data_IF_379440928468
#
_entry.id   IF_379440928468
#
_cell.length_a   1.000
_cell.length_b   1.000
_cell.length_c   1.000
_cell.angle_alpha   90.00
_cell.angle_beta   90.00
_cell.angle_gamma   90.00
#
_symmetry.space_group_name_H-M   'P 1'
#
loop_
_entity.id
_entity.type
_entity.pdbx_description
1 polymer ?
#
# COMPACT_ATOMS: atom_id res chain seq x y z
N UNK A 1 -33.08 -31.54 -47.38
CA UNK A 1 -32.79 -30.53 -47.30
C UNK A 1 -32.43 -29.83 -46.11
N UNK A 2 -31.45 -29.26 -45.30
CA UNK A 2 -32.35 -29.03 -43.60
C UNK A 2 -31.71 -27.54 -44.44
N UNK A 3 -32.82 -26.22 -43.68
CA UNK A 3 -32.89 -25.04 -43.69
C UNK A 3 -32.04 -24.11 -42.85
N UNK A 4 -31.03 -23.51 -43.17
CA UNK A 4 -30.28 -23.07 -42.55
C UNK A 4 -31.04 -22.07 -41.79
N UNK A 5 -30.92 -22.12 -40.88
CA UNK A 5 -31.82 -20.81 -39.66
C UNK A 5 -30.63 -19.51 -40.13
N UNK A 6 -30.99 -18.49 -40.74
CA UNK A 6 -30.06 -17.37 -40.81
C UNK A 6 -31.02 -16.14 -39.60
N UNK A 7 -29.75 -15.70 -38.50
CA UNK A 7 -30.27 -14.96 -37.89
C UNK A 7 -30.57 -13.65 -38.40
N UNK A 8 -31.53 -12.49 -38.23
CA UNK A 8 -32.15 -11.31 -38.30
C UNK A 8 -30.73 -10.31 -37.87
N UNK A 9 -30.70 -9.18 -38.63
CA UNK A 9 -30.18 -8.27 -38.03
C UNK A 9 -30.76 -7.39 -36.44
N UNK A 10 -31.88 -7.35 -36.84
CA UNK A 10 -32.57 -6.87 -35.42
C UNK A 10 -32.68 -8.05 -34.46
N UNK A 11 -32.63 -9.39 -34.69
CA UNK A 11 -32.42 -9.84 -33.18
C UNK A 11 -30.87 -9.75 -32.90
N UNK A 12 -29.83 -10.15 -33.83
CA UNK A 12 -28.58 -9.32 -33.41
C UNK A 12 -28.22 -7.70 -32.65
N UNK A 13 -29.17 -6.73 -33.29
CA UNK A 13 -29.10 -5.60 -32.58
C UNK A 13 -29.50 -5.38 -31.23
N UNK A 14 -31.26 -6.05 -31.04
CA UNK A 14 -31.91 -6.42 -29.57
C UNK A 14 -30.80 -7.07 -28.58
N UNK A 15 -29.80 -7.84 -28.83
CA UNK A 15 -29.22 -8.50 -28.27
C UNK A 15 -28.14 -7.37 -27.34
N UNK A 16 -26.88 -7.09 -28.77
CA UNK A 16 -25.90 -5.98 -28.19
C UNK A 16 -26.56 -4.49 -27.51
N UNK A 17 -27.28 -3.98 -27.82
CA UNK A 17 -28.54 -3.25 -26.92
C UNK A 17 -28.55 -3.51 -25.54
N UNK A 18 -28.99 -4.87 -25.52
CA UNK A 18 -29.33 -5.63 -24.02
C UNK A 18 -27.82 -5.58 -23.57
N UNK A 19 -26.66 -6.39 -23.88
CA UNK A 19 -24.97 -6.37 -23.64
C UNK A 19 -25.05 -4.91 -23.07
N UNK A 20 -25.20 -3.60 -23.84
CA UNK A 20 -24.83 -2.51 -23.57
C UNK A 20 -25.44 -2.00 -22.32
N UNK A 21 -26.54 -2.22 -22.23
CA UNK A 21 -27.28 -1.91 -20.89
C UNK A 21 -26.69 -2.48 -19.44
N UNK A 22 -26.43 -4.00 -19.91
CA UNK A 22 -26.19 -4.41 -18.67
C UNK A 22 -24.02 -4.06 -18.26
N UNK A 23 -23.68 -4.40 -19.57
CA UNK A 23 -22.30 -3.60 -19.28
C UNK A 23 -22.25 -2.14 -18.49
N UNK A 24 -23.12 -1.07 -19.26
CA UNK A 24 -22.85 0.44 -18.73
C UNK A 24 -23.17 0.35 -16.60
N UNK A 25 -23.77 -0.59 -16.40
CA UNK A 25 -23.56 -0.54 -14.64
C UNK A 25 -22.84 -1.82 -14.17
N UNK A 26 -22.67 -2.68 -14.78
CA UNK A 26 -21.99 -3.55 -14.01
C UNK A 26 -20.42 -3.68 -14.19
N UNK A 27 -20.15 -2.38 -15.19
CA UNK A 27 -18.28 -2.03 -15.49
C UNK A 27 -18.06 -1.20 -13.63
N UNK A 28 -18.45 0.22 -13.55
CA UNK A 28 -18.20 0.81 -12.63
C UNK A 28 -18.31 0.20 -11.47
N UNK A 29 -19.17 -0.86 -11.17
CA UNK A 29 -19.61 -1.45 -9.70
C UNK A 29 -18.80 -2.60 -9.52
N UNK A 30 -17.96 -2.97 -10.90
CA UNK A 30 -16.74 -4.04 -10.81
C UNK A 30 -14.80 -3.32 -11.08
N UNK A 31 -15.05 -2.12 -11.30
CA UNK A 31 -14.09 -1.41 -11.00
C UNK A 31 -13.82 -0.78 -9.69
N UNK A 32 -14.91 -0.51 -9.26
CA UNK A 32 -14.94 -0.29 -7.87
C UNK A 32 -14.46 -1.49 -6.87
N UNK A 33 -15.31 -2.22 -7.13
CA UNK A 33 -15.09 -4.19 -6.53
C UNK A 33 -13.24 -4.49 -6.48
N UNK A 34 -12.71 -3.69 -7.88
CA UNK A 34 -11.12 -4.64 -7.59
C UNK A 34 -10.70 -3.74 -7.08
N UNK A 35 -10.86 -2.11 -6.77
CA UNK A 35 -9.95 -1.19 -5.97
C UNK A 35 -9.89 -1.40 -4.78
N UNK A 36 -11.61 -1.98 -4.31
CA UNK A 36 -11.55 -2.72 -2.77
C UNK A 36 -11.02 -3.86 -2.72
N UNK A 37 -10.64 -4.43 -3.25
CA UNK A 37 -9.88 -6.01 -3.11
C UNK A 37 -8.40 -5.50 -3.55
N UNK A 38 -8.09 -4.90 -4.16
CA UNK A 38 -6.80 -4.15 -4.17
C UNK A 38 -6.34 -3.51 -2.22
N UNK A 39 -6.89 -2.48 -1.98
CA UNK A 39 -7.35 -2.15 -0.87
C UNK A 39 -7.12 -3.07 0.56
N UNK A 40 -7.90 -4.25 0.24
CA UNK A 40 -7.39 -5.15 1.19
C UNK A 40 -6.48 -6.08 0.89
N UNK A 41 -5.92 -6.22 -0.32
CA UNK A 41 -4.62 -6.91 -0.47
C UNK A 41 -3.28 -5.68 0.36
N UNK A 42 -3.64 -4.79 -0.13
CA UNK A 42 -2.41 -4.01 0.57
C UNK A 42 -2.55 -3.81 2.14
N UNK A 43 -3.25 -3.96 2.58
CA UNK A 43 -3.91 -4.15 4.31
C UNK A 43 -3.53 -5.48 4.95
N UNK A 44 -3.61 -6.43 3.97
CA UNK A 44 -2.90 -7.99 4.68
C UNK A 44 -1.35 -8.16 4.32
N UNK A 45 -0.64 -7.46 2.83
CA UNK A 45 0.45 -7.14 2.73
C UNK A 45 1.60 -6.46 4.17
N UNK A 46 1.00 -5.23 4.35
CA UNK A 46 1.40 -4.62 5.49
C UNK A 46 1.51 -5.36 6.87
N UNK A 47 0.03 -5.59 6.92
CA UNK A 47 0.20 -6.94 7.81
C UNK A 47 1.38 -8.21 7.89
N UNK A 48 1.57 -9.08 6.63
CA UNK A 48 2.80 -9.75 6.83
C UNK A 48 3.92 -9.21 7.10
N UNK A 49 4.51 -7.81 6.63
CA UNK A 49 5.60 -7.29 6.61
C UNK A 49 6.10 -6.82 7.85
N UNK A 50 5.07 -6.20 8.48
CA UNK A 50 5.29 -6.17 10.14
C UNK A 50 5.68 -7.24 11.12
N UNK A 51 4.54 -8.63 10.98
CA UNK A 51 5.15 -9.94 11.14
C UNK A 51 6.29 -10.24 11.42
N UNK A 52 7.24 -9.92 9.85
CA UNK A 52 8.35 -9.99 9.98
C UNK A 52 8.94 -9.19 10.47
N UNK A 53 9.42 -7.85 10.73
CA UNK A 53 9.33 -6.94 11.19
C UNK A 53 9.64 -7.07 13.00
N UNK A 54 8.71 -7.47 13.63
CA UNK A 54 7.90 -7.96 15.08
C UNK A 54 9.06 -9.36 15.41
N UNK A 55 9.03 -9.96 14.53
CA UNK A 55 10.12 -11.15 14.56
C UNK A 55 11.16 -10.93 14.59
N UNK A 56 11.98 -10.35 13.69
CA UNK A 56 12.84 -9.36 13.15
C UNK A 56 13.62 -8.65 14.70
N UNK A 57 12.61 -7.88 15.22
CA UNK A 57 13.12 -7.03 16.63
C UNK A 57 13.27 -8.19 17.64
N UNK A 58 12.58 -9.29 17.88
CA UNK A 58 12.83 -10.10 18.98
C UNK A 58 14.15 -10.78 18.95
N UNK A 59 14.64 -10.67 17.99
CA UNK A 59 15.95 -11.98 17.52
C UNK A 59 17.11 -10.99 17.74
N UNK A 60 17.04 -9.72 16.68
CA UNK A 60 17.99 -8.54 16.63
C UNK A 60 17.77 -7.44 17.49
N UNK A 61 16.76 -7.03 18.79
CA UNK A 61 16.61 -6.11 19.24
C UNK A 61 16.90 -5.06 18.33
N UNK A 62 16.58 -4.97 17.63
CA UNK A 62 16.39 -3.74 16.55
C UNK A 62 15.27 -3.92 15.64
N UNK A 63 14.81 -3.51 14.90
CA UNK A 63 14.34 -3.34 13.84
C UNK A 63 15.09 -3.44 12.21
N UNK A 64 14.64 -4.00 11.34
CA UNK A 64 15.50 -3.85 9.99
C UNK A 64 16.05 -2.50 9.68
N UNK A 65 17.09 -2.16 9.19
CA UNK A 65 17.88 -1.11 8.96
C UNK A 65 16.93 -0.50 7.51
N UNK A 66 15.69 -0.29 7.39
CA UNK A 66 15.38 0.77 6.19
C UNK A 66 15.81 2.64 6.62
N UNK A 67 16.93 2.97 6.35
CA UNK A 67 16.89 4.27 5.81
C UNK A 67 16.33 4.46 4.38
N UNK A 68 15.88 5.42 4.04
CA UNK A 68 15.23 6.01 3.18
C UNK A 68 16.77 7.33 2.88
N UNK A 69 17.60 6.40 2.29
CA UNK A 69 18.73 7.51 1.94
C UNK A 69 18.35 7.85 0.46
N UNK A 70 17.69 9.06 0.23
CA UNK A 70 17.94 9.79 -1.01
C UNK A 70 17.70 9.21 -1.77
N UNK A 71 15.82 9.88 -2.42
CA UNK A 71 15.73 10.34 -3.61
C UNK A 71 15.57 9.42 -5.08
N UNK A 72 14.51 8.67 -4.79
CA UNK A 72 14.17 7.59 -5.87
C UNK A 72 14.70 6.02 -5.66
N UNK A 73 14.83 6.05 -4.17
CA UNK A 73 15.22 4.30 -4.01
C UNK A 73 14.53 4.44 -2.32
N UNK A 74 13.40 3.99 -2.20
CA UNK A 74 12.72 2.81 -0.89
C UNK A 74 13.56 1.68 -1.57
N UNK A 75 14.64 1.77 -0.96
CA UNK A 75 15.80 0.54 -0.79
C UNK A 75 15.26 -0.42 0.67
N UNK A 76 14.47 -1.60 -0.22
CA UNK A 76 14.10 -2.64 0.14
C UNK A 76 15.27 -3.67 1.26
N UNK A 77 16.29 -2.30 1.91
CA UNK A 77 17.34 -3.54 2.53
C UNK A 77 16.73 -3.93 3.91
N UNK A 78 15.50 -3.11 4.33
CA UNK A 78 15.06 -4.17 5.84
C UNK A 78 14.22 -5.23 5.42
N UNK A 79 13.56 -5.49 4.11
CA UNK A 79 12.95 -6.64 3.89
C UNK A 79 13.74 -7.45 3.48
N UNK A 80 15.01 -7.11 2.94
CA UNK A 80 16.04 -7.81 2.58
C UNK A 80 16.95 -8.91 4.11
N UNK A 81 16.83 -7.57 5.00
CA UNK A 81 17.31 -8.61 6.26
C UNK A 81 16.51 -9.13 6.93
N UNK A 82 15.33 -9.40 6.45
CA UNK A 82 13.98 -9.94 7.20
C UNK A 82 13.79 -11.81 5.97
N UNK A 83 15.18 -11.40 4.61
CA UNK A 83 15.42 -12.87 4.28
C UNK A 83 16.13 -13.63 4.86
N UNK A 84 17.48 -12.85 5.10
CA UNK A 84 18.90 -13.81 5.10
C UNK A 84 19.46 -12.97 6.42
N UNK A 85 20.49 -13.95 7.45
CA UNK A 85 20.40 -15.27 6.95
C UNK A 85 19.17 -15.90 7.64
N UNK A 86 18.22 -15.48 8.63
CA UNK A 86 16.94 -15.83 8.75
C UNK A 86 15.39 -15.24 8.53
N UNK A 87 14.86 -16.38 7.55
CA UNK A 87 13.81 -15.46 7.25
C UNK A 87 12.67 -15.48 7.78
N UNK A 88 12.31 -14.34 8.21
CA UNK A 88 10.83 -14.01 8.78
C UNK A 88 9.93 -13.48 7.69
N UNK A 89 10.08 -13.48 6.45
CA UNK A 89 9.22 -13.60 5.11
C UNK A 89 9.93 -14.25 3.97
N UNK A 90 9.17 -15.04 3.31
CA UNK A 90 9.17 -15.78 2.52
C UNK A 90 9.40 -15.20 0.93
N UNK A 91 8.82 -14.11 0.82
CA UNK A 91 8.36 -13.45 -0.44
C UNK A 91 8.42 -11.82 -0.15
N UNK A 92 8.32 -10.82 -0.78
CA UNK A 92 8.29 -9.79 -1.40
C UNK A 92 6.79 -9.33 -1.64
N UNK A 93 5.56 -8.90 -0.69
CA UNK A 93 4.99 -8.24 -1.81
C UNK A 93 4.98 -7.63 -2.08
N UNK A 94 3.94 -6.94 -3.72
CA UNK A 94 4.44 -6.27 -4.25
C UNK A 94 2.82 -5.40 -4.00
N UNK A 95 2.92 -3.95 -4.24
CA UNK A 95 2.42 -3.00 -4.36
C UNK A 95 0.92 -3.01 -5.28
N UNK A 96 -0.28 -3.15 -5.38
CA UNK A 96 -1.17 -3.04 -6.39
C UNK A 96 -1.72 -1.60 -6.95
N UNK A 97 -1.09 -0.67 -6.42
CA UNK A 97 -1.04 1.02 -6.70
C UNK A 97 0.31 1.12 -7.04
N UNK A 98 1.17 0.88 -7.01
CA UNK A 98 2.63 1.25 -7.24
C UNK A 98 2.60 1.88 -8.86
N UNK A 99 2.56 2.73 -9.02
CA UNK A 99 2.59 3.47 -10.80
C UNK A 99 3.70 4.63 -10.30
N UNK A 100 5.18 4.18 -10.61
CA UNK A 100 5.92 4.81 -11.07
C UNK A 100 6.74 4.37 -12.41
N UNK A 101 6.33 5.42 -13.69
CA UNK A 101 6.92 5.17 -15.01
C UNK A 101 8.47 5.28 -15.13
N UNK A 102 9.16 6.24 -13.86
CA UNK A 102 10.01 6.59 -13.48
C UNK A 102 11.20 5.59 -13.43
N UNK A 103 11.04 5.00 -12.41
CA UNK A 103 11.89 3.86 -11.99
C UNK A 103 11.74 2.72 -12.99
N UNK A 104 12.65 2.36 -13.06
CA UNK A 104 13.66 1.84 -14.58
C UNK A 104 13.12 0.41 -13.94
N UNK A 105 12.16 -0.62 -14.28
CA UNK A 105 12.27 -1.54 -13.91
C UNK A 105 13.45 -2.57 -13.99
N UNK A 106 14.40 -2.04 -13.93
CA UNK A 106 15.38 -2.87 -14.53
C UNK A 106 16.54 -2.55 -13.01
N UNK A 107 16.08 -2.22 -12.01
CA UNK A 107 16.64 -2.43 -10.71
C UNK A 107 16.12 -3.36 -9.88
N UNK A 108 16.07 -4.07 -9.31
CA UNK A 108 15.76 -5.30 -8.30
C UNK A 108 15.60 -4.64 -7.03
N UNK A 109 16.32 -3.10 -6.61
CA UNK A 109 16.24 -2.42 -5.42
C UNK A 109 15.17 -1.50 -5.68
N UNK A 110 14.55 -1.38 -6.77
CA UNK A 110 13.35 -0.34 -7.04
C UNK A 110 12.12 -1.22 -7.50
N UNK A 111 12.02 -2.48 -6.56
CA UNK A 111 10.72 -3.25 -7.00
C UNK A 111 9.76 -2.48 -6.56
N UNK A 112 8.31 -2.81 -7.18
CA UNK A 112 7.13 -2.24 -7.35
C UNK A 112 6.33 -3.01 -5.72
N UNK A 113 7.01 -2.64 -4.48
CA UNK A 113 6.83 -2.87 -3.42
C UNK A 113 6.04 -1.72 -2.71
N UNK A 114 5.94 -1.96 -1.35
CA UNK A 114 5.49 -1.03 -0.49
C UNK A 114 6.58 -0.23 -0.03
N UNK A 115 6.73 1.05 -0.16
CA UNK A 115 8.08 1.56 0.57
C UNK A 115 7.91 1.53 1.99
N UNK A 116 9.21 1.39 2.97
CA UNK A 116 9.34 1.02 3.77
C UNK A 116 10.65 2.08 4.73
N UNK A 117 9.96 2.07 5.80
CA UNK A 117 11.07 3.09 6.40
C UNK A 117 10.96 2.52 8.25
N UNK A 118 12.22 2.47 8.61
CA UNK A 118 12.54 2.31 10.18
C UNK A 118 13.33 3.43 10.23
N UNK A 119 13.17 3.96 12.09
CA UNK A 119 13.87 5.18 12.27
C UNK A 119 14.15 4.65 13.83
N UNK A 120 14.99 5.92 14.30
CA UNK A 120 15.58 5.81 15.18
C UNK A 120 14.85 7.47 15.90
N UNK A 121 14.50 7.13 16.84
CA UNK A 121 13.63 8.15 17.88
C UNK A 121 15.08 9.50 18.71
N UNK A 122 15.98 8.87 19.26
CA UNK A 122 17.14 9.69 19.15
C UNK A 122 18.69 8.94 19.93
N UNK A 123 18.77 7.09 19.43
CA UNK A 123 20.15 6.20 19.87
C UNK A 123 20.08 4.92 19.14
N UNK A 124 20.67 4.28 19.41
CA UNK A 124 20.68 2.42 18.60
C UNK A 124 20.42 2.41 19.64
N UNK A 125 18.95 0.83 19.46
CA UNK A 125 18.65 0.55 17.92
C UNK A 125 17.72 1.18 17.40
N UNK A 126 16.83 0.16 15.97
CA UNK A 126 15.56 1.25 15.61
C UNK A 126 14.89 0.64 16.01
N UNK A 127 14.10 1.62 16.65
CA UNK A 127 12.56 1.29 17.41
C UNK A 127 11.13 1.80 17.22
N UNK A 128 11.15 1.81 15.53
CA UNK A 128 9.80 2.44 15.02
C UNK A 128 9.80 1.83 13.51
N UNK A 129 9.37 1.57 12.93
CA UNK A 129 8.79 1.57 11.45
C UNK A 129 7.45 2.03 10.77
N UNK A 130 7.36 2.35 9.41
CA UNK A 130 6.04 2.57 9.00
C UNK A 130 6.04 1.84 7.17
N UNK A 131 5.09 1.49 6.68
CA UNK A 131 4.72 1.31 5.77
C UNK A 131 3.67 1.93 5.12
N UNK A 132 4.27 2.12 3.48
CA UNK A 132 3.39 2.89 2.81
C UNK A 132 3.22 2.12 1.37
N UNK A 133 2.11 2.79 1.06
CA UNK A 133 1.17 2.80 -0.56
C UNK A 133 0.27 3.50 -0.82
N UNK A 134 0.75 4.28 -2.41
CA UNK A 134 -0.09 5.38 -2.65
C UNK A 134 -1.68 5.50 -2.89
N UNK A 135 -2.02 4.26 -2.55
CA UNK A 135 -3.42 4.32 -2.21
C UNK A 135 -4.00 4.09 -3.83
N UNK A 136 -5.60 3.94 -3.92
CA UNK A 136 -6.42 4.55 -5.32
C UNK A 136 -6.00 5.42 -6.24
N UNK A 137 -5.81 6.46 -5.61
CA UNK A 137 -5.11 8.22 -6.71
C UNK A 137 -4.36 8.00 -7.15
N UNK A 138 -2.96 6.45 -6.52
CA UNK A 138 -1.64 6.47 -7.07
C UNK A 138 -0.79 7.62 -7.25
N UNK A 139 -0.94 8.97 -6.30
CA UNK A 139 -0.16 10.01 -5.62
C UNK A 139 0.85 9.72 -4.78
N UNK A 140 1.71 10.27 -4.55
CA UNK A 140 2.36 10.16 -3.26
C UNK A 140 1.80 11.35 -2.70
N UNK A 141 1.31 11.31 -1.23
CA UNK A 141 1.18 12.19 -0.58
C UNK A 141 1.43 12.39 0.95
N UNK A 142 2.98 11.53 1.18
CA UNK A 142 3.76 11.59 2.11
C UNK A 142 4.72 13.20 2.52
N UNK A 143 4.54 13.75 1.37
CA UNK A 143 5.28 15.55 1.12
C UNK A 143 6.96 15.60 1.16
N UNK A 144 7.20 16.63 1.23
CA UNK A 144 8.87 16.59 0.68
C UNK A 144 9.44 16.42 1.81
N UNK A 145 9.21 16.21 3.21
CA UNK A 145 9.41 16.33 4.33
C UNK A 145 10.04 15.03 4.83
N UNK A 146 10.84 14.26 4.16
CA UNK A 146 10.82 12.45 4.27
C UNK A 146 11.35 12.53 6.20
N UNK A 147 10.99 12.96 6.72
CA UNK A 147 11.19 12.80 7.98
C UNK A 147 10.72 11.70 8.96
N UNK A 148 11.61 10.40 8.60
CA UNK A 148 10.68 9.58 9.29
C UNK A 148 11.07 8.86 10.31
N UNK A 149 10.26 8.63 11.31
CA UNK A 149 8.79 7.79 10.15
C UNK A 149 7.79 8.46 10.61
N UNK A 150 8.25 9.78 11.43
CA UNK A 150 6.76 10.56 11.57
C UNK A 150 6.55 12.11 11.44
N UNK A 151 7.58 12.48 10.93
CA UNK A 151 7.98 14.28 11.08
C UNK A 151 6.99 15.10 9.47
N UNK A 152 6.25 13.79 8.81
CA UNK A 152 6.04 14.42 7.61
C UNK A 152 4.52 14.89 7.73
N UNK A 153 3.58 15.39 6.66
CA UNK A 153 2.46 15.89 6.64
C UNK A 153 2.06 14.21 6.01
N UNK A 154 1.24 13.34 6.38
CA UNK A 154 0.45 12.67 5.96
C UNK A 154 -0.80 12.65 5.88
N UNK A 155 -1.24 12.23 4.44
CA UNK A 155 -2.55 12.66 4.52
C UNK A 155 -3.38 10.75 4.13
N UNK A 156 -3.66 10.25 5.02
CA UNK A 156 -4.39 8.75 5.50
C UNK A 156 -5.87 8.79 4.40
N UNK A 157 -5.46 7.50 3.89
CA UNK A 157 -6.17 7.23 3.09
C UNK A 157 -7.99 6.75 4.28
N UNK A 158 -8.91 7.56 3.32
CA UNK A 158 -10.01 7.16 4.15
C UNK A 158 -11.06 6.90 3.70
N UNK A 159 -11.46 5.44 4.17
CA UNK A 159 -12.76 4.12 3.82
C UNK A 159 -13.42 5.30 3.27
N UNK A 160 -14.01 6.15 4.16
CA UNK A 160 -15.69 6.86 3.90
C UNK A 160 -15.47 7.54 2.43
N UNK A 161 -14.23 7.93 1.78
CA UNK A 161 -14.34 8.17 0.70
C UNK A 161 -13.87 7.04 -0.23
N UNK A 162 -13.94 5.79 0.47
CA UNK A 162 -13.67 4.66 -0.23
C UNK A 162 -12.42 4.45 -1.66
N UNK A 163 -13.60 4.30 -3.15
CA UNK A 163 -12.74 3.93 -3.98
C UNK A 163 -11.60 5.16 -4.61
N UNK A 164 -12.02 6.44 -4.14
CA UNK A 164 -11.62 7.51 -4.71
C UNK A 164 -10.76 8.46 -3.45
N UNK A 165 -10.39 8.06 -2.40
CA UNK A 165 -9.47 8.53 -1.92
C UNK A 165 -7.86 8.79 -1.95
N UNK A 166 -7.44 10.03 -1.77
CA UNK A 166 -6.98 11.41 -2.12
C UNK A 166 -5.46 10.86 -0.94
N UNK A 167 -5.10 10.05 -0.83
CA UNK A 167 -4.44 9.49 0.85
C UNK A 167 -3.73 8.30 0.47
N UNK A 168 -2.71 8.31 1.27
CA UNK A 168 -2.09 6.74 0.97
C UNK A 168 -2.05 5.73 2.21
N UNK A 169 -2.18 4.71 1.90
CA UNK A 169 -2.55 3.41 3.04
C UNK A 169 -1.14 3.23 3.91
N UNK A 170 -1.27 3.59 4.84
CA UNK A 170 -0.28 3.70 5.77
C UNK A 170 -0.14 2.63 7.13
N UNK A 171 0.66 2.13 7.50
CA UNK A 171 1.02 1.12 9.17
C UNK A 171 1.95 1.63 9.69
N UNK A 172 2.15 1.61 10.87
CA UNK A 172 3.45 1.99 11.83
C UNK A 172 3.23 1.00 12.51
N UNK A 173 4.43 0.70 13.08
CA UNK A 173 4.81 -0.08 14.31
C UNK A 173 5.62 0.29 14.99
N UNK A 174 5.91 -0.65 16.09
CA UNK A 174 7.29 -0.28 17.27
C UNK A 174 6.86 0.76 17.97
N UNK A 175 8.09 0.88 18.98
CA UNK A 175 7.93 2.19 20.01
C UNK A 175 8.44 3.46 20.09
N UNK A 176 7.49 4.16 19.38
CA UNK A 176 7.77 5.64 19.40
C UNK A 176 7.58 6.52 20.58
N UNK A 177 8.73 7.06 21.04
CA UNK A 177 8.65 7.72 22.43
C UNK A 177 7.62 8.93 22.05
N UNK A 178 6.36 8.28 23.10
CA UNK A 178 5.39 9.13 23.43
C UNK A 178 5.78 10.34 24.12
N UNK A 179 5.15 11.26 23.28
CA UNK A 179 5.78 12.70 23.93
C UNK A 179 6.13 13.96 23.08
N UNK A 180 6.02 13.64 21.79
CA UNK A 180 6.68 14.90 20.80
C UNK A 180 5.54 15.17 20.05
N UNK A 181 4.78 14.27 19.59
CA UNK A 181 3.89 15.19 18.58
C UNK A 181 2.02 14.22 18.43
N UNK A 182 1.34 15.40 18.42
CA UNK A 182 0.18 15.34 18.45
C UNK A 182 -0.57 15.41 16.95
N UNK A 183 -1.26 14.87 16.46
CA UNK A 183 -1.86 14.84 15.04
C UNK A 183 -3.54 15.23 15.94
N UNK A 184 -3.39 16.49 15.93
CA UNK A 184 -5.28 17.67 16.55
C UNK A 184 -5.08 17.05 18.10
N UNK A 185 -3.82 17.25 18.46
CA UNK A 185 -3.99 16.75 20.19
C UNK A 185 -4.25 15.34 20.24
N UNK A 186 -4.08 14.04 19.16
CA UNK A 186 -4.60 12.90 19.23
C UNK A 186 -3.19 11.78 19.48
N UNK A 187 -2.97 11.10 20.50
CA UNK A 187 -1.85 10.56 20.47
C UNK A 187 -1.92 9.14 19.56
N UNK A 188 -0.13 8.81 19.13
CA UNK A 188 -0.10 7.73 18.17
C UNK A 188 -1.36 6.33 17.73
N UNK A 189 -1.90 5.84 17.08
CA UNK A 189 -2.46 5.00 17.01
C UNK A 189 -1.85 4.25 15.76
N UNK A 190 -1.91 2.69 16.50
CA UNK A 190 -1.12 1.51 15.79
C UNK A 190 -1.70 0.88 14.70
N UNK A 191 -2.81 1.86 14.00
CA UNK A 191 -3.66 2.00 13.05
C UNK A 191 -4.19 3.23 12.09
N UNK A 192 -3.15 3.49 11.00
CA UNK A 192 -3.97 4.14 10.12
C UNK A 192 -5.01 4.08 9.35
N UNK A 193 -6.28 4.82 10.18
CA UNK A 193 -7.39 4.04 9.53
C UNK A 193 -8.57 4.41 10.74
N UNK A 194 -8.76 5.24 11.55
CA UNK A 194 -9.95 5.21 11.78
C UNK A 194 -10.37 6.95 13.15
N UNK A 195 -10.15 8.36 12.16
CA UNK A 195 -11.08 8.85 13.22
C UNK A 195 -12.15 9.78 12.94
N UNK A 196 -12.80 9.14 12.70
CA UNK A 196 -14.15 9.55 12.42
C UNK A 196 -14.62 10.33 13.65
N UNK A 197 -14.93 11.91 14.10
CA UNK A 197 -16.08 12.31 14.14
C UNK A 197 -16.73 13.09 12.67
#
# INVERSE_FOLDING_TARGET
MKSKRAFTLIELLIVVAIIAILAAIAVPNFLDAQVRSKVSRVKNDMRTIAMAYEAYRIDWNSYPNDQDNYIYHATQNGLRQCTTPVAYITSFPRDPFFSNPSVSLTDDRAAPCYEIASARAWAEPYDCYCIISMGPNMTDDTGSNDGWPAQGNFRGYDPTNGTVSYGDIYRFGGQYLVGTWNYNGLPWQRWGGSIGN
#
